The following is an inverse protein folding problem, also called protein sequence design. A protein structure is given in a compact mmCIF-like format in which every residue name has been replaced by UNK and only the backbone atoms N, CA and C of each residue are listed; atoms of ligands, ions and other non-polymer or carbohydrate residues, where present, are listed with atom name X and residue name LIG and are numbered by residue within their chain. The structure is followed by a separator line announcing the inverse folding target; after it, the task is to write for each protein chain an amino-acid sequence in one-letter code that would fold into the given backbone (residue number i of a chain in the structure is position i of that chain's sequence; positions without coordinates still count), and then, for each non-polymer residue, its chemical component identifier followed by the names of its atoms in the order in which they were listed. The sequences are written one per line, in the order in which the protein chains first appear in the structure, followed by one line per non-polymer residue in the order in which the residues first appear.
data_IF_923162402892
#
_entry.id   IF_923162402892
#
_cell.length_a   1.000
_cell.length_b   1.000
_cell.length_c   1.000
_cell.angle_alpha   90.00
_cell.angle_beta   90.00
_cell.angle_gamma   90.00
#
_symmetry.space_group_name_H-M   'P 1'
#
loop_
_entity.id
_entity.type
_entity.pdbx_description
1 polymer ?
#
# COMPACT_ATOMS: atom_id res chain seq x y z
N UNK A 1 -11.99 -6.56 -7.15
CA UNK A 1 -10.17 -6.95 -7.15
C UNK A 1 -10.91 -8.53 -6.80
N UNK A 2 -11.27 -9.38 -7.76
CA UNK A 2 -11.29 -11.19 -7.64
C UNK A 2 -10.48 -11.43 -6.65
N UNK A 3 -9.75 -11.67 -5.61
CA UNK A 3 -8.90 -12.09 -4.79
C UNK A 3 -9.71 -12.82 -3.75
N UNK A 4 -8.97 -13.56 -3.27
CA UNK A 4 -9.82 -14.81 -2.05
C UNK A 4 -8.48 -15.11 -0.97
N UNK A 5 -8.63 -14.50 -0.02
CA UNK A 5 -7.26 -14.66 1.08
C UNK A 5 -7.72 -16.23 1.49
N UNK A 6 -6.27 -17.04 1.42
CA UNK A 6 -5.55 -18.25 1.20
C UNK A 6 -4.54 -18.46 2.54
N UNK A 7 -4.36 -19.60 2.67
CA UNK A 7 -3.27 -19.93 3.35
C UNK A 7 -2.29 -20.02 2.56
N UNK A 8 -0.59 -19.50 2.96
CA UNK A 8 0.33 -19.60 2.30
C UNK A 8 0.53 -20.65 1.13
N UNK A 9 0.57 -22.12 2.08
CA UNK A 9 0.24 -23.72 1.42
C UNK A 9 -0.29 -23.51 -0.20
N UNK A 10 -1.43 -22.82 0.48
CA UNK A 10 -2.77 -22.66 -1.07
C UNK A 10 -2.40 -21.72 -1.91
N UNK A 11 -1.91 -20.41 -1.50
CA UNK A 11 -1.82 -19.18 -2.29
C UNK A 11 -1.12 -19.54 -3.72
N UNK A 12 -1.73 -19.00 -4.51
CA UNK A 12 -1.14 -18.99 -6.07
C UNK A 12 -0.03 -17.45 -6.08
N UNK A 13 -0.49 -16.24 -5.26
CA UNK A 13 0.33 -15.53 -5.41
C UNK A 13 0.56 -14.98 -4.08
N UNK A 14 1.62 -14.46 -3.21
CA UNK A 14 2.00 -14.28 -2.62
C UNK A 14 2.69 -12.69 -2.68
N UNK A 15 2.15 -11.77 -1.77
CA UNK A 15 1.84 -10.21 -1.53
C UNK A 15 2.70 -9.54 -0.81
N UNK A 16 3.94 -9.58 -0.53
CA UNK A 16 4.30 -9.10 0.57
C UNK A 16 4.54 -7.29 0.61
N UNK A 17 3.49 -6.77 1.34
CA UNK A 17 3.97 -5.69 1.46
C UNK A 17 4.95 -4.76 2.62
N UNK A 18 6.28 -4.51 2.28
CA UNK A 18 6.97 -4.39 2.84
C UNK A 18 7.63 -2.57 3.37
N UNK A 19 8.01 -2.99 4.96
CA UNK A 19 8.45 -1.25 5.25
C UNK A 19 9.87 -1.42 5.24
N UNK A 20 10.77 0.33 4.94
CA UNK A 20 12.23 0.29 5.16
C UNK A 20 12.25 1.14 6.15
N UNK A 21 11.63 1.73 7.24
CA UNK A 21 11.59 2.74 8.03
C UNK A 21 12.82 2.74 9.19
N UNK A 22 12.75 1.64 9.31
CA UNK A 22 13.47 1.20 10.68
C UNK A 22 14.22 0.01 9.94
N UNK A 23 15.72 0.06 11.01
CA UNK A 23 16.50 -0.93 10.26
C UNK A 23 16.32 -2.16 11.00
N UNK A 24 15.72 -2.77 12.21
CA UNK A 24 14.88 -3.47 13.00
C UNK A 24 13.63 -4.17 12.15
N UNK A 25 12.76 -3.04 11.05
CA UNK A 25 11.91 -4.32 10.29
C UNK A 25 12.35 -4.40 8.76
N UNK A 26 13.44 -3.65 8.71
CA UNK A 26 14.02 -4.43 7.54
C UNK A 26 14.66 -5.62 7.58
N UNK A 27 15.69 -5.22 8.81
CA UNK A 27 15.75 -7.05 9.04
C UNK A 27 14.57 -8.02 8.86
N UNK A 28 13.89 -7.74 9.75
CA UNK A 28 12.83 -8.68 9.86
C UNK A 28 12.25 -8.79 8.50
N UNK A 29 11.91 -8.24 7.50
CA UNK A 29 11.26 -7.82 6.12
C UNK A 29 12.58 -8.87 5.37
N UNK A 30 13.55 -8.77 5.00
CA UNK A 30 14.36 -9.32 4.50
C UNK A 30 14.65 -10.79 4.80
N UNK A 31 14.63 -10.82 6.28
CA UNK A 31 14.40 -12.48 6.67
C UNK A 31 13.18 -13.21 6.29
N UNK A 32 11.87 -12.31 5.97
CA UNK A 32 10.71 -12.83 5.42
C UNK A 32 10.93 -12.87 3.98
N UNK A 33 11.07 -12.33 3.46
CA UNK A 33 11.47 -12.60 2.26
C UNK A 33 12.53 -13.76 1.57
N UNK A 34 13.28 -14.08 1.98
CA UNK A 34 14.96 -15.05 2.15
C UNK A 34 13.46 -16.73 2.37
N UNK A 35 12.32 -16.18 3.12
CA UNK A 35 11.66 -17.65 3.32
C UNK A 35 10.57 -17.83 2.28
N UNK A 36 10.50 -16.70 1.61
CA UNK A 36 9.02 -16.78 0.78
C UNK A 36 9.40 -16.74 -0.55
N UNK A 37 10.98 -16.95 -0.68
CA UNK A 37 11.31 -17.28 -2.35
C UNK A 37 10.93 -17.87 -3.29
N UNK A 38 10.51 -17.72 -4.50
CA UNK A 38 10.24 -18.31 -5.57
C UNK A 38 9.24 -17.24 -6.87
N UNK A 39 8.40 -17.97 -7.52
CA UNK A 39 7.89 -17.63 -8.70
C UNK A 39 6.22 -17.13 -8.15
N UNK A 40 6.06 -17.12 -6.88
CA UNK A 40 4.58 -17.06 -6.22
C UNK A 40 4.50 -15.42 -5.59
N UNK A 41 6.11 -14.81 -5.26
CA UNK A 41 6.26 -14.01 -4.73
C UNK A 41 6.13 -12.77 -4.94
N UNK A 42 5.42 -11.62 -4.71
CA UNK A 42 5.71 -10.45 -5.35
C UNK A 42 6.01 -9.39 -3.71
N UNK A 43 6.76 -8.68 -4.01
CA UNK A 43 7.31 -7.74 -3.43
C UNK A 43 6.98 -6.57 -3.64
N UNK A 44 6.60 -5.33 -2.72
CA UNK A 44 5.97 -4.31 -3.18
C UNK A 44 6.21 -3.42 -1.35
N UNK A 45 5.64 -2.31 -1.72
CA UNK A 45 5.80 -1.11 -0.45
C UNK A 45 7.12 -0.38 -1.01
N UNK A 46 7.82 0.17 0.80
CA UNK A 46 8.93 1.25 0.53
C UNK A 46 10.20 0.34 0.59
N UNK A 47 10.40 -0.99 0.93
CA UNK A 47 11.61 -1.31 0.66
C UNK A 47 12.38 -1.40 -0.51
N UNK A 48 11.17 -2.04 -1.99
CA UNK A 48 11.69 -1.67 -3.44
C UNK A 48 12.02 -0.52 -3.34
N UNK A 49 11.06 0.22 -3.37
CA UNK A 49 11.41 1.96 -3.67
C UNK A 49 12.50 2.28 -3.13
N UNK A 50 12.90 1.95 -1.81
CA UNK A 50 14.04 3.02 -1.13
C UNK A 50 15.32 2.19 -0.99
N UNK A 51 15.47 0.81 -1.50
CA UNK A 51 16.93 0.12 -1.10
C UNK A 51 16.69 -1.09 -2.03
N UNK A 52 16.87 -1.22 -3.41
CA UNK A 52 16.38 -1.94 -4.50
C UNK A 52 17.66 -2.94 -4.57
N UNK A 53 18.89 -2.50 -3.87
CA UNK A 53 20.26 -2.96 -3.79
C UNK A 53 19.80 -4.22 -2.94
N UNK A 54 18.95 -4.36 -1.96
CA UNK A 54 19.03 -5.20 -1.03
C UNK A 54 18.23 -6.74 -0.72
N UNK A 55 17.50 -6.24 -2.24
CA UNK A 55 17.11 -7.38 -3.03
C UNK A 55 16.74 -8.07 -3.91
N UNK A 56 17.82 -7.19 -5.14
CA UNK A 56 18.78 -7.72 -6.49
C UNK A 56 19.16 -9.20 -6.03
N UNK A 57 19.14 -9.67 -4.75
CA UNK A 57 19.45 -11.19 -4.99
C UNK A 57 18.58 -12.27 -4.87
N UNK A 58 16.82 -11.88 -4.65
CA UNK A 58 15.72 -12.45 -4.38
C UNK A 58 15.52 -12.90 -5.29
N UNK A 59 14.86 -13.77 -5.67
CA UNK A 59 14.17 -14.79 -6.26
C UNK A 59 12.76 -14.66 -6.38
N UNK A 60 11.69 -13.76 -6.58
CA UNK A 60 10.20 -13.28 -6.59
C UNK A 60 10.10 -12.92 -8.18
N UNK A 61 8.70 -13.65 -8.35
CA UNK A 61 7.73 -13.14 -9.42
C UNK A 61 7.74 -12.01 -10.14
N UNK A 62 7.75 -10.53 -9.06
CA UNK A 62 7.50 -8.82 -9.61
C UNK A 62 7.77 -8.18 -8.31
N UNK A 63 8.45 -7.06 -8.82
CA UNK A 63 8.79 -6.23 -7.66
C UNK A 63 7.56 -4.87 -8.11
N UNK A 64 6.84 -4.63 -6.90
CA UNK A 64 6.14 -3.27 -7.09
C UNK A 64 6.42 -2.35 -6.22
N UNK A 65 6.41 -1.20 -6.49
CA UNK A 65 6.72 -0.09 -5.62
C UNK A 65 5.83 0.18 -4.55
N UNK A 66 5.09 1.29 -4.18
CA UNK A 66 4.56 1.53 -3.27
C UNK A 66 2.88 0.59 -3.78
N UNK A 67 2.43 -0.03 -2.72
CA UNK A 67 1.02 -0.56 -2.89
C UNK A 67 -0.17 0.91 -2.84
N UNK A 68 -0.60 0.77 -4.20
CA UNK A 68 -1.71 2.05 -4.49
C UNK A 68 -2.89 1.39 -5.36
N UNK A 69 -3.62 2.22 -6.19
CA UNK A 69 -4.96 1.12 -7.39
C UNK A 69 -3.89 0.81 -8.12
N UNK A 70 -3.31 1.95 -8.97
CA UNK A 70 -2.54 1.57 -9.90
C UNK A 70 -0.97 0.21 -10.01
N UNK A 71 -0.72 0.20 -8.83
CA UNK A 71 0.38 -1.20 -9.08
C UNK A 71 -0.48 -1.95 -8.35
N UNK A 72 -1.65 -2.17 -7.92
CA UNK A 72 -2.34 -3.25 -7.35
C UNK A 72 -2.50 -3.78 -8.71
N UNK A 73 -3.28 -3.19 -9.78
CA UNK A 73 -3.28 -3.91 -11.39
C UNK A 73 -2.54 -4.14 -11.95
N UNK A 74 -0.86 -4.24 -11.89
CA UNK A 74 0.10 -5.02 -12.47
C UNK A 74 0.24 -6.02 -11.58
N UNK A 75 -0.32 -6.36 -9.92
CA UNK A 75 -0.55 -7.49 -9.60
C UNK A 75 -1.20 -8.47 -11.16
N UNK A 76 -2.47 -8.21 -11.45
CA UNK A 76 -3.08 -9.24 -12.44
C UNK A 76 -2.05 -9.56 -13.12
N UNK A 77 -1.21 -8.38 -14.11
CA UNK A 77 -0.63 -8.46 -14.87
C UNK A 77 0.58 -9.74 -14.99
N UNK A 78 1.74 -9.59 -13.78
CA UNK A 78 2.69 -10.23 -13.62
C UNK A 78 2.03 -11.86 -13.04
N UNK A 79 0.51 -12.34 -12.69
CA UNK A 79 0.25 -13.59 -12.81
C UNK A 79 -0.42 -14.25 -14.44
N UNK A 80 -0.27 -13.18 -15.46
CA UNK A 80 -1.36 -13.17 -16.62
C UNK A 80 -2.97 -13.56 -16.39
N UNK A 81 -3.25 -12.98 -15.17
CA UNK A 81 -5.06 -12.99 -15.39
C UNK A 81 -5.50 -11.93 -15.77
N UNK A 82 -4.98 -10.91 -16.86
CA UNK A 82 -5.77 -10.12 -17.79
C UNK A 82 -6.81 -10.07 -18.33
N UNK A 83 -8.48 -10.92 -17.74
CA UNK A 83 -9.50 -10.47 -18.17
C UNK A 83 -10.04 -9.17 -18.44
N UNK A 84 -10.26 -8.81 -20.11
CA UNK A 84 -10.77 -7.83 -20.42
C UNK A 84 -11.82 -7.14 -19.32
N UNK A 85 -11.98 -6.27 -18.94
CA UNK A 85 -13.14 -5.76 -18.35
C UNK A 85 -13.67 -3.70 -18.70
N UNK A 86 -14.38 -3.98 -19.79
CA UNK A 86 -14.38 -1.98 -20.14
C UNK A 86 -15.33 -1.64 -19.20
N UNK A 87 -15.26 -0.33 -19.13
CA UNK A 87 -16.06 0.41 -18.08
C UNK A 87 -15.74 0.60 -16.16
N UNK A 88 -14.47 1.42 -16.40
CA UNK A 88 -14.44 1.84 -15.41
C UNK A 88 -15.39 2.36 -14.05
N UNK A 89 -16.04 1.66 -13.49
CA UNK A 89 -16.73 2.12 -12.50
C UNK A 89 -16.66 2.99 -11.57
N UNK A 90 -17.12 4.54 -11.41
CA UNK A 90 -16.36 5.35 -10.14
C UNK A 90 -15.86 4.53 -9.28
N UNK A 91 -15.30 5.39 -8.47
CA UNK A 91 -14.50 4.97 -7.30
C UNK A 91 -15.06 4.89 -6.47
N UNK A 92 -15.36 3.47 -6.10
CA UNK A 92 -15.48 2.45 -5.18
C UNK A 92 -14.38 2.20 -3.89
N UNK A 93 -13.81 3.56 -2.96
CA UNK A 93 -13.29 3.22 -2.35
C UNK A 93 -13.43 2.02 -1.43
N UNK A 94 -12.53 1.10 -1.79
CA UNK A 94 -12.38 -0.53 -1.23
C UNK A 94 -13.82 -1.01 -0.70
N UNK A 95 -14.39 -1.72 -1.90
CA UNK A 95 -15.45 -2.87 -0.78
C UNK A 95 -15.06 -3.10 0.81
N UNK A 96 -15.28 -2.96 1.93
CA UNK A 96 -14.67 -3.11 3.16
C UNK A 96 -15.46 -4.68 2.97
N UNK A 97 -15.14 -5.40 2.01
CA UNK A 97 -15.22 -6.90 2.48
C UNK A 97 -13.85 -7.29 3.42
N UNK A 98 -13.73 -6.56 4.35
CA UNK A 98 -13.20 -6.73 5.89
C UNK A 98 -13.99 -7.69 6.07
N UNK A 99 -13.27 -9.25 6.43
CA UNK A 99 -14.54 -9.72 7.39
C UNK A 99 -14.77 -8.94 8.85
N UNK A 100 -15.48 -8.61 9.39
CA UNK A 100 -15.98 -7.46 10.36
C UNK A 100 -15.17 -7.71 11.54
N UNK A 101 -14.38 -7.17 11.62
CA UNK A 101 -12.97 -6.59 12.56
C UNK A 101 -13.68 -6.06 13.26
N UNK A 102 -14.29 -6.42 14.53
CA UNK A 102 -15.30 -5.80 15.50
C UNK A 102 -14.62 -3.90 15.80
N UNK A 103 -13.56 -3.81 14.92
CA UNK A 103 -12.83 -2.69 15.42
C UNK A 103 -13.92 -1.61 14.06
N UNK A 104 -14.52 -0.86 15.05
CA UNK A 104 -15.11 0.06 14.43
C UNK A 104 -14.35 1.33 13.97
N UNK A 105 -13.07 0.70 13.65
CA UNK A 105 -12.19 2.06 13.08
C UNK A 105 -11.76 2.02 11.98
N UNK A 106 -11.63 3.19 11.26
CA UNK A 106 -11.20 3.10 10.09
C UNK A 106 -10.47 4.00 9.65
N UNK A 107 -9.42 3.88 8.68
CA UNK A 107 -8.03 4.99 8.21
C UNK A 107 -8.55 5.39 7.24
N UNK A 108 -7.88 6.96 7.55
CA UNK A 108 -8.03 7.55 6.03
C UNK A 108 -6.43 8.35 5.36
N UNK A 109 -5.89 7.79 4.52
CA UNK A 109 -4.74 8.41 4.38
C UNK A 109 -4.81 9.72 3.70
N UNK A 110 -4.34 10.71 4.33
CA UNK A 110 -4.74 12.25 3.42
C UNK A 110 -3.47 12.69 2.79
N UNK A 111 -2.63 11.97 2.60
CA UNK A 111 -1.20 12.61 1.62
C UNK A 111 -0.19 11.07 1.72
N UNK A 112 0.47 11.85 0.81
CA UNK A 112 1.43 10.37 0.63
C UNK A 112 2.89 11.25 0.50
N UNK A 113 4.03 10.81 0.94
CA UNK A 113 5.48 11.28 0.70
C UNK A 113 5.47 12.71 2.06
N UNK A 114 6.53 13.28 2.06
CA UNK A 114 7.13 14.53 2.92
C UNK A 114 7.60 15.35 1.71
N UNK A 115 7.62 16.79 2.46
CA UNK A 115 8.59 18.08 2.05
C UNK A 115 9.76 17.92 3.29
N UNK A 116 9.69 17.48 4.22
CA UNK A 116 11.33 17.29 4.94
C UNK A 116 12.14 16.84 4.35
N UNK A 117 13.02 17.08 4.89
CA UNK A 117 14.59 17.42 4.64
C UNK A 117 15.28 16.78 5.48
N UNK A 118 14.91 16.07 6.99
CA UNK A 118 15.22 14.99 7.99
C UNK A 118 16.27 13.95 7.61
N UNK A 119 17.91 15.06 7.68
CA UNK A 119 18.67 13.90 7.82
C UNK A 119 19.04 12.75 7.93
N UNK A 120 17.95 12.06 9.29
CA UNK A 120 17.60 10.38 9.39
C UNK A 120 16.49 9.91 8.52
N UNK A 121 15.71 10.31 7.64
CA UNK A 121 14.50 9.82 7.14
C UNK A 121 14.35 9.84 6.05
N UNK A 122 14.20 7.94 5.71
CA UNK A 122 14.30 7.28 4.42
C UNK A 122 13.10 7.31 3.87
N UNK A 123 12.16 8.25 4.45
CA UNK A 123 10.90 8.32 3.62
C UNK A 123 10.54 9.16 2.51
N UNK A 124 11.32 10.34 2.28
CA UNK A 124 11.69 10.88 0.62
C UNK A 124 12.41 10.08 -0.30
N UNK A 125 12.94 9.44 0.23
CA UNK A 125 13.55 8.13 -0.75
C UNK A 125 12.57 7.64 -1.31
N UNK A 126 11.75 6.38 -0.20
CA UNK A 126 11.05 5.77 -0.83
C UNK A 126 9.43 6.18 -1.06
N UNK A 127 8.88 7.60 -1.08
CA UNK A 127 7.55 7.95 -1.14
C UNK A 127 7.55 9.02 -2.11
N UNK A 128 8.73 9.52 -2.28
CA UNK A 128 8.68 11.04 -2.76
C UNK A 128 8.49 12.21 -2.07
N UNK A 129 7.85 13.28 -2.76
CA UNK A 129 7.65 14.82 -2.49
C UNK A 129 6.24 14.12 -1.88
N UNK A 130 5.53 15.32 -1.07
CA UNK A 130 4.40 15.82 -0.68
C UNK A 130 3.37 15.53 -1.91
N UNK A 131 2.01 14.82 -1.27
CA UNK A 131 0.93 15.11 -2.58
C UNK A 131 -0.34 15.05 -1.57
N UNK A 132 -0.52 15.86 -1.35
CA UNK A 132 -1.99 16.00 -0.99
C UNK A 132 -3.38 15.62 -1.36
N UNK A 133 -4.16 14.92 -0.93
CA UNK A 133 -5.51 13.95 -1.65
C UNK A 133 -6.27 15.74 -1.31
N UNK A 134 -7.65 15.59 -2.68
CA UNK A 134 -7.93 16.84 -2.23
C UNK A 134 -8.96 16.50 -1.10
N UNK A 135 -9.22 17.76 0.02
CA UNK A 135 -10.34 17.94 0.50
C UNK A 135 -11.39 17.16 0.30
N UNK A 136 -12.14 17.11 -0.53
CA UNK A 136 -13.19 16.43 -0.83
C UNK A 136 -13.32 14.75 -1.28
N UNK A 137 -12.32 14.44 -1.68
CA UNK A 137 -11.87 13.17 -2.01
C UNK A 137 -11.99 12.68 -0.41
N UNK A 138 -11.07 13.53 0.42
CA UNK A 138 -11.25 12.75 1.81
C UNK A 138 -12.46 12.68 2.59
N UNK A 139 -13.06 13.98 2.57
CA UNK A 139 -14.61 14.13 3.34
C UNK A 139 -15.36 12.79 2.45
N UNK A 140 -15.90 13.12 1.26
CA UNK A 140 -16.37 12.02 0.80
C UNK A 140 -15.98 10.46 0.58
N UNK A 141 -15.05 10.09 1.41
CA UNK A 141 -14.50 8.70 2.07
C UNK A 141 -14.64 8.71 3.32
N UNK A 142 -14.20 9.78 3.93
CA UNK A 142 -15.61 9.55 5.93
C UNK A 142 -16.94 9.53 5.45
N UNK A 143 -17.12 9.90 4.66
CA UNK A 143 -19.00 10.01 4.60
C UNK A 143 -19.35 8.64 4.20
N UNK A 144 -18.77 8.05 3.60
CA UNK A 144 -18.63 6.42 3.09
C UNK A 144 -18.45 5.61 4.16
N UNK A 145 -17.41 5.78 4.97
CA UNK A 145 -16.90 4.96 6.23
C UNK A 145 -18.22 5.24 7.42
N UNK A 146 -18.60 6.57 7.47
CA UNK A 146 -19.41 6.52 8.58
C UNK A 146 -21.10 5.96 8.32
N UNK A 147 -20.81 6.00 6.74
CA UNK A 147 -22.20 5.38 6.18
C UNK A 147 -22.13 4.05 6.32
N UNK A 148 -21.19 3.25 6.38
CA UNK A 148 -20.72 1.93 6.75
C UNK A 148 -20.85 1.41 8.30
N UNK A 149 -20.97 2.44 9.39
CA UNK A 149 -21.56 2.76 10.93
C UNK A 149 -20.13 2.19 11.46
N UNK A 150 -19.08 2.81 11.05
CA UNK A 150 -17.50 3.05 11.48
C UNK A 150 -18.06 4.25 12.60
N UNK A 151 -17.32 3.99 13.65
CA UNK A 151 -17.31 5.15 15.03
C UNK A 151 -15.95 6.01 14.93
N UNK A 152 -14.87 5.59 14.56
CA UNK A 152 -13.95 5.88 14.96
C UNK A 152 -13.29 6.45 13.14
N UNK A 153 -12.39 7.28 13.18
CA UNK A 153 -11.75 7.77 12.00
C UNK A 153 -10.38 8.21 12.54
N UNK A 154 -9.07 7.39 11.56
CA UNK A 154 -8.30 7.77 11.71
C UNK A 154 -7.63 8.25 10.82
N UNK A 155 -7.35 9.86 10.78
CA UNK A 155 -6.63 10.59 9.92
C UNK A 155 -4.99 9.92 10.06
N UNK A 156 -4.41 9.74 8.80
CA UNK A 156 -2.77 9.48 8.21
C UNK A 156 -2.66 9.83 7.54
N UNK A 157 -0.87 10.41 7.51
CA UNK A 157 -0.19 10.81 6.81
C UNK A 157 1.72 10.51 7.29
N UNK A 158 2.20 10.62 6.02
CA UNK A 158 3.82 10.79 6.79
C UNK A 158 3.68 11.57 7.73
N UNK A 159 3.42 12.97 7.06
CA UNK A 159 3.22 14.31 7.79
C UNK A 159 2.07 14.78 8.07
N UNK A 160 1.14 14.59 8.73
CA UNK A 160 0.12 15.34 8.55
C UNK A 160 -0.20 17.07 8.96
N UNK A 161 0.92 17.04 9.74
CA UNK A 161 0.98 18.83 9.93
C UNK A 161 1.58 19.49 8.34
N UNK A 162 1.90 18.34 7.73
CA UNK A 162 2.41 19.37 6.15
C UNK A 162 1.30 19.05 5.66
N UNK A 163 -0.55 18.87 5.62
CA UNK A 163 -1.21 18.25 4.34
C UNK A 163 -1.38 20.05 3.77
N UNK A 164 -1.69 19.69 2.57
CA UNK A 164 -2.36 20.99 2.31
C UNK A 164 -1.12 21.79 1.56
N UNK A 165 0.15 22.15 1.97
CA UNK A 165 1.23 22.66 1.73
C UNK A 165 1.67 22.81 0.33
N UNK A 166 1.55 21.50 -0.37
CA UNK A 166 1.66 21.41 -1.55
C UNK A 166 0.82 21.97 -2.83
N UNK A 167 -0.38 22.64 -1.73
CA UNK A 167 -1.53 22.96 -2.64
C UNK A 167 -1.61 24.61 -2.84
N UNK A 168 -0.67 25.20 -2.56
CA UNK A 168 -0.91 26.86 -2.03
C UNK A 168 -0.96 27.06 -1.01
#
# INVERSE_FOLDING_TARGET
MGHIPSSMDRADAIVLNTCAVTEKTERKVLRRLRQLQGDRLVVAGCLPAALPASISGLSCRGILGLLNRCSAGRIEDLFGLSCFCPEATPPSYGSLTRQPSRDLCGIVNVAEGCNGACTYCIVRKARGALLSRSPDDVAAQVERMVAVGLAEIQITAQDTAAYGSDRG
#
